data_IF_466883074590
#
_entry.id   IF_466883074590
#
_cell.length_a   1.000
_cell.length_b   1.000
_cell.length_c   1.000
_cell.angle_alpha   90.00
_cell.angle_beta   90.00
_cell.angle_gamma   90.00
#
_symmetry.space_group_name_H-M   'P 1'
#
loop_
_entity.id
_entity.type
_entity.pdbx_description
1 polymer ?
#
# COMPACT_ATOMS: atom_id res chain seq x y z
N UNK A 1 -3.59 -3.46 7.82
CA UNK A 1 -4.06 -4.98 8.43
C UNK A 1 -5.37 -4.76 8.23
N UNK A 2 -5.30 -6.07 8.05
CA UNK A 2 -7.32 -6.93 8.05
C UNK A 2 -7.63 -6.59 9.48
N UNK A 3 -7.23 -6.60 10.60
CA UNK A 3 -7.81 -6.14 11.60
C UNK A 3 -7.84 -4.71 12.12
N UNK A 4 -7.55 -3.59 11.38
CA UNK A 4 -7.13 -2.27 11.16
C UNK A 4 -8.59 -1.86 10.43
N UNK A 5 -9.04 -0.48 10.07
CA UNK A 5 -9.75 0.44 9.01
C UNK A 5 -9.11 1.14 8.46
N UNK A 6 -8.05 0.71 8.31
CA UNK A 6 -6.55 1.05 7.31
C UNK A 6 -5.67 2.52 8.85
N UNK A 7 -4.23 3.21 8.16
CA UNK A 7 -3.54 3.50 8.85
C UNK A 7 -4.33 4.62 9.68
N UNK A 8 -5.22 5.65 9.02
CA UNK A 8 -5.41 6.52 9.20
C UNK A 8 -7.16 6.64 9.58
N UNK A 9 -7.98 6.75 10.57
CA UNK A 9 -9.35 6.76 9.90
C UNK A 9 -9.84 8.00 11.43
N UNK A 10 -11.40 7.99 10.62
CA UNK A 10 -12.17 9.44 11.33
C UNK A 10 -12.19 9.20 13.46
N UNK A 11 -12.66 7.43 12.84
CA UNK A 11 -12.90 6.89 13.98
C UNK A 11 -11.38 6.24 14.92
N UNK A 12 -10.69 7.41 15.73
CA UNK A 12 -9.60 7.23 15.79
C UNK A 12 -8.88 6.17 16.61
N UNK A 13 -9.55 5.24 17.41
CA UNK A 13 -9.41 4.40 18.82
C UNK A 13 -9.26 3.32 17.75
N UNK A 14 -9.10 2.79 16.95
CA UNK A 14 -8.92 1.46 15.99
C UNK A 14 -7.94 1.12 15.17
N UNK A 15 -7.25 2.32 14.62
CA UNK A 15 -6.50 2.90 13.58
C UNK A 15 -5.33 2.42 14.09
N UNK A 16 -4.14 1.81 12.96
CA UNK A 16 -2.65 1.62 13.50
C UNK A 16 -2.27 3.28 13.74
N UNK A 17 -2.42 4.30 13.72
CA UNK A 17 -2.15 5.61 13.57
C UNK A 17 -2.25 6.12 15.54
N UNK A 18 -3.53 5.75 15.87
CA UNK A 18 -4.13 5.45 17.38
C UNK A 18 -3.25 4.71 18.02
N UNK A 19 -3.16 3.32 17.45
CA UNK A 19 -2.06 2.28 18.35
C UNK A 19 -1.35 3.08 18.33
N UNK A 20 -0.22 3.49 17.42
CA UNK A 20 1.21 4.29 17.34
C UNK A 20 1.55 5.47 18.16
N UNK A 21 0.28 6.28 17.98
CA UNK A 21 0.28 7.78 18.59
C UNK A 21 0.42 7.35 20.63
N UNK A 22 -0.24 6.23 21.05
CA UNK A 22 -0.70 5.79 22.23
C UNK A 22 0.74 5.15 22.55
N UNK A 23 1.09 4.19 21.92
CA UNK A 23 2.40 3.66 22.39
C UNK A 23 3.92 4.41 22.51
N UNK A 24 3.65 5.88 21.08
CA UNK A 24 4.79 6.68 21.87
C UNK A 24 4.32 7.80 22.96
N UNK A 25 3.18 8.03 23.26
CA UNK A 25 2.67 8.25 24.40
C UNK A 25 2.89 7.49 25.75
N UNK A 26 2.85 6.39 25.48
CA UNK A 26 2.72 5.63 27.07
C UNK A 26 4.39 5.52 27.50
N UNK A 27 5.33 5.35 26.00
CA UNK A 27 6.64 5.17 26.36
C UNK A 27 7.37 6.45 26.88
N UNK A 28 6.97 7.37 26.14
CA UNK A 28 7.92 8.92 26.18
C UNK A 28 7.01 9.93 26.84
N UNK A 29 6.13 9.64 27.02
CA UNK A 29 4.85 10.70 28.07
C UNK A 29 4.34 11.41 27.36
N UNK A 30 5.08 11.53 25.60
CA UNK A 30 4.54 12.78 25.05
C UNK A 30 3.94 12.60 23.99
N UNK A 31 2.44 13.63 24.04
CA UNK A 31 1.72 13.83 22.93
C UNK A 31 2.25 14.26 21.28
N UNK A 32 1.76 13.16 20.55
CA UNK A 32 2.93 13.66 19.07
C UNK A 32 1.41 13.58 18.12
N UNK A 33 2.43 14.72 16.86
CA UNK A 33 0.73 14.34 15.47
C UNK A 33 2.17 13.58 14.69
N UNK A 34 1.23 12.11 14.08
CA UNK A 34 2.29 11.39 13.63
C UNK A 34 2.28 11.93 11.71
N UNK A 35 3.09 12.09 10.53
CA UNK A 35 3.01 12.05 9.73
C UNK A 35 3.45 11.04 8.63
N UNK A 36 2.44 10.06 8.21
CA UNK A 36 2.51 8.84 7.63
C UNK A 36 3.05 9.65 5.76
N UNK A 37 3.74 8.70 5.53
CA UNK A 37 4.52 8.84 4.11
C UNK A 37 2.98 8.49 2.89
N UNK A 38 2.60 7.17 3.28
CA UNK A 38 1.61 7.04 2.66
C UNK A 38 0.24 6.56 3.54
N UNK A 39 -0.88 6.81 3.40
CA UNK A 39 -2.11 6.13 4.68
C UNK A 39 -2.60 4.71 3.52
N UNK A 40 -2.23 3.85 3.72
CA UNK A 40 -3.08 2.64 4.23
C UNK A 40 -4.33 2.40 4.33
N UNK A 41 -5.32 2.01 3.35
CA UNK A 41 -6.32 1.64 2.80
C UNK A 41 -6.70 0.15 4.11
N UNK A 42 -8.15 0.44 4.62
CA UNK A 42 -8.81 -1.02 5.28
C UNK A 42 -8.28 -2.27 4.46
N UNK A 43 -7.83 -3.60 5.26
CA UNK A 43 -7.33 -4.53 4.73
C UNK A 43 -5.74 -4.56 4.14
N UNK A 44 -5.34 -3.34 3.60
CA UNK A 44 -4.04 -3.39 3.38
C UNK A 44 -2.83 -3.68 4.83
N UNK A 45 -1.85 -4.31 3.81
CA UNK A 45 -1.18 -4.64 4.87
C UNK A 45 0.84 -3.72 4.17
N UNK A 46 1.31 -3.39 5.29
CA UNK A 46 2.70 -2.59 4.81
C UNK A 46 3.71 -3.63 5.09
N UNK A 47 4.59 -3.90 4.45
CA UNK A 47 6.05 -4.58 5.08
C UNK A 47 7.13 -3.52 5.48
N UNK A 48 6.71 -2.08 4.90
CA UNK A 48 7.63 -0.64 5.25
C UNK A 48 6.49 0.68 4.91
N UNK A 49 6.62 1.03 6.08
CA UNK A 49 5.64 2.48 6.11
C UNK A 49 6.60 2.72 7.23
N UNK A 50 6.79 4.20 6.34
CA UNK A 50 7.32 5.41 6.98
C UNK A 50 6.71 6.57 7.99
N UNK A 51 6.66 6.47 8.84
CA UNK A 51 6.04 7.66 9.27
C UNK A 51 7.09 8.38 10.39
N UNK A 52 7.06 10.19 10.36
CA UNK A 52 7.84 10.56 11.07
C UNK A 52 7.05 11.20 12.29
N UNK A 53 7.47 12.18 13.26
CA UNK A 53 6.87 12.49 14.67
C UNK A 53 7.91 13.37 15.06
N UNK A 54 7.33 14.39 15.99
CA UNK A 54 8.78 15.22 17.21
C UNK A 54 8.54 14.68 17.92
N UNK A 55 9.91 14.58 18.98
CA UNK A 55 9.73 14.63 20.25
C UNK A 55 10.67 15.59 20.80
N UNK A 56 10.04 16.10 21.97
CA UNK A 56 11.09 16.82 23.20
C UNK A 56 12.53 16.13 22.90
N UNK A 57 13.62 16.52 23.30
CA UNK A 57 15.07 16.19 23.43
C UNK A 57 14.73 15.69 24.85
N UNK A 58 14.39 16.18 25.87
CA UNK A 58 14.55 15.94 27.26
C UNK A 58 13.76 14.57 27.52
N UNK A 59 12.97 14.09 26.64
CA UNK A 59 12.53 12.94 26.99
C UNK A 59 12.68 12.01 26.86
N UNK A 60 13.74 11.76 25.67
CA UNK A 60 14.48 10.55 25.28
C UNK A 60 15.83 10.44 24.82
N UNK A 61 16.71 9.72 25.98
CA UNK A 61 17.86 9.33 25.57
C UNK A 61 17.96 8.95 24.35
N UNK A 62 19.33 9.74 23.31
CA UNK A 62 19.65 9.36 21.71
C UNK A 62 19.72 8.01 21.35
N UNK A 63 19.35 7.37 22.53
CA UNK A 63 19.48 5.70 22.21
C UNK A 63 18.02 5.07 21.30
N UNK A 64 18.25 5.21 19.92
CA UNK A 64 16.83 5.22 19.02
C UNK A 64 16.34 3.08 19.37
N UNK A 65 17.75 3.08 19.41
CA UNK A 65 17.49 1.36 19.61
C UNK A 65 16.24 0.89 21.09
N UNK A 66 16.84 1.36 22.44
CA UNK A 66 15.88 1.35 23.27
C UNK A 66 14.84 2.07 22.89
N UNK A 67 14.53 3.26 22.52
CA UNK A 67 13.58 3.32 22.18
C UNK A 67 12.17 3.03 21.40
N UNK A 68 12.86 2.41 20.03
CA UNK A 68 12.50 1.10 19.38
C UNK A 68 11.72 -0.23 20.02
N UNK A 69 12.80 -0.69 21.09
CA UNK A 69 12.20 -1.43 21.75
C UNK A 69 10.94 -1.87 22.88
N UNK A 70 11.48 -0.43 23.40
CA UNK A 70 9.91 -0.03 24.45
C UNK A 70 9.07 0.12 23.45
N UNK A 71 8.73 0.76 22.40
CA UNK A 71 7.27 1.37 21.21
C UNK A 71 7.53 -0.29 21.17
N UNK A 72 7.81 -1.40 20.74
CA UNK A 72 7.70 -2.67 20.15
C UNK A 72 7.03 -3.50 21.35
N UNK A 73 6.86 -3.30 22.49
CA UNK A 73 7.09 -3.96 23.82
C UNK A 73 5.43 -3.17 23.89
N UNK A 74 5.09 -2.27 23.72
CA UNK A 74 3.60 -1.84 24.05
C UNK A 74 2.66 -1.64 22.78
N UNK A 75 3.20 -2.09 21.77
CA UNK A 75 2.59 -1.97 20.44
C UNK A 75 1.80 -3.63 20.31
N UNK A 76 0.56 -3.71 19.90
CA UNK A 76 0.29 -5.04 19.53
C UNK A 76 0.98 -5.81 18.47
N UNK A 77 0.96 -7.47 19.17
CA UNK A 77 1.82 -8.03 17.95
C UNK A 77 2.06 -8.16 16.66
N UNK A 78 1.07 -7.21 15.91
CA UNK A 78 0.70 -7.26 14.12
C UNK A 78 1.26 -5.90 13.90
N UNK A 79 1.84 -5.10 14.73
CA UNK A 79 2.35 -3.80 14.78
C UNK A 79 3.22 -3.85 14.79
N UNK A 80 5.12 -3.62 14.12
CA UNK A 80 6.00 -3.84 14.61
C UNK A 80 6.88 -2.42 14.21
N UNK A 81 7.77 -2.07 14.77
CA UNK A 81 8.83 -0.80 14.52
C UNK A 81 10.31 -1.21 13.82
N UNK A 82 10.37 -1.14 12.99
CA UNK A 82 11.46 -2.01 11.93
C UNK A 82 12.76 -1.24 12.47
N UNK A 83 12.82 -0.26 12.05
CA UNK A 83 13.82 0.94 12.58
C UNK A 83 13.29 2.28 13.14
N UNK A 84 13.85 2.66 13.81
CA UNK A 84 13.74 4.21 14.18
C UNK A 84 14.72 5.00 14.44
N UNK A 85 15.20 5.85 13.05
CA UNK A 85 16.28 6.96 13.25
C UNK A 85 15.84 8.65 13.30
N UNK A 86 17.13 9.02 14.07
CA UNK A 86 16.94 10.53 14.33
C UNK A 86 17.29 11.43 12.73
N UNK A 87 15.92 12.18 12.38
CA UNK A 87 15.61 12.79 11.23
C UNK A 87 15.98 14.60 11.08
N UNK A 88 16.32 15.27 10.30
CA UNK A 88 16.15 16.65 10.37
C UNK A 88 14.72 16.70 10.52
N UNK A 89 15.13 17.97 11.51
CA UNK A 89 13.54 18.80 12.72
C UNK A 89 12.41 19.26 10.98
N UNK A 90 12.97 19.29 9.68
CA UNK A 90 12.13 19.66 8.61
C UNK A 90 11.41 18.58 7.84
N UNK A 91 12.02 17.23 8.71
CA UNK A 91 11.48 15.99 7.72
C UNK A 91 10.32 15.68 8.23
N UNK A 92 9.45 15.82 6.59
CA UNK A 92 7.97 15.27 7.21
C UNK A 92 8.22 14.49 6.13
N UNK A 93 7.83 12.82 6.71
CA UNK A 93 7.37 12.03 5.90
C UNK A 93 6.31 11.98 4.76
N UNK A 94 5.14 12.46 5.26
CA UNK A 94 4.24 12.72 3.92
C UNK A 94 4.46 13.86 2.87
N UNK A 95 5.62 14.43 3.19
CA UNK A 95 6.06 15.38 2.13
C UNK A 95 7.25 14.87 1.39
N UNK A 96 7.84 14.14 1.46
CA UNK A 96 9.16 13.37 1.78
C UNK A 96 9.07 12.34 0.60
N UNK A 97 7.36 11.89 0.17
CA UNK A 97 7.30 10.39 -0.80
C UNK A 97 7.87 10.79 -2.28
N UNK A 98 8.51 10.06 -2.65
CA UNK A 98 9.25 10.24 -4.08
C UNK A 98 7.98 8.98 -4.91
N UNK A 99 8.46 7.82 -4.61
CA UNK A 99 7.21 6.43 -5.05
C UNK A 99 6.73 5.54 -4.23
N UNK A 100 5.36 5.52 -4.25
CA UNK A 100 5.15 4.09 -3.02
C UNK A 100 4.66 2.69 -4.44
N UNK A 101 4.96 1.40 -3.64
CA UNK A 101 5.34 -0.01 -4.16
C UNK A 101 3.76 -0.44 -3.69
N UNK A 102 3.18 -0.50 -4.68
CA UNK A 102 2.04 -1.66 -4.26
C UNK A 102 2.13 -3.61 -4.50
N UNK A 103 2.10 -4.43 -4.24
CA UNK A 103 1.91 -6.10 -4.17
C UNK A 103 0.87 -6.23 -4.20
N UNK A 104 -0.02 -6.98 -5.00
CA UNK A 104 -0.98 -7.71 -5.12
C UNK A 104 -0.54 -9.32 -5.31
N UNK A 105 -0.57 -10.45 -4.39
CA UNK A 105 -0.57 -11.37 -4.30
C UNK A 105 -1.87 -12.71 -4.28
N UNK A 106 -1.66 -13.32 -5.39
CA UNK A 106 -2.41 -14.14 -6.53
C UNK A 106 -2.28 -15.61 -6.14
N UNK A 107 -3.16 -16.54 -5.53
CA UNK A 107 -2.60 -17.99 -5.73
C UNK A 107 -3.79 -18.14 -6.75
N UNK A 108 -3.38 -19.44 -7.48
CA UNK A 108 -4.38 -20.22 -8.59
C UNK A 108 -4.75 -21.30 -7.90
N UNK A 109 -4.22 -21.98 -6.73
CA UNK A 109 -4.35 -22.97 -6.38
C UNK A 109 -4.54 -22.74 -4.54
N UNK A 110 -5.61 -22.88 -3.87
CA UNK A 110 -6.20 -22.49 -2.48
C UNK A 110 -5.02 -23.06 -1.53
N UNK A 111 -4.74 -24.31 -2.00
CA UNK A 111 -3.36 -24.73 -0.77
C UNK A 111 -2.26 -23.90 -0.84
N UNK A 112 -1.75 -23.26 -1.74
CA UNK A 112 -0.51 -22.80 -2.05
C UNK A 112 -0.77 -20.89 -1.37
N UNK A 113 -2.44 -20.65 -0.85
CA UNK A 113 -2.68 -19.83 0.12
C UNK A 113 -2.60 -20.39 1.26
N UNK A 114 -2.58 -21.15 1.90
CA UNK A 114 -3.39 -21.76 3.07
C UNK A 114 -2.58 -20.91 4.43
N UNK A 115 -1.60 -20.85 4.16
CA UNK A 115 -0.65 -19.65 5.23
C UNK A 115 -0.70 -18.45 5.34
N UNK A 116 -0.91 -17.82 3.84
CA UNK A 116 -1.08 -16.10 3.46
C UNK A 116 -1.71 -15.47 3.45
N UNK A 117 -2.89 -16.91 3.36
CA UNK A 117 -4.37 -16.40 3.01
C UNK A 117 -4.80 -14.59 3.47
N UNK A 118 -4.42 -14.30 4.36
CA UNK A 118 -4.67 -12.74 5.27
C UNK A 118 -4.09 -12.00 3.77
N UNK A 119 -3.24 -11.90 3.38
CA UNK A 119 -2.11 -11.25 2.23
C UNK A 119 -2.44 -11.74 0.95
N UNK A 120 -3.26 -12.85 1.06
CA UNK A 120 -3.24 -13.39 -1.01
C UNK A 120 -4.71 -13.44 -1.31
N UNK A 121 -5.21 -13.09 -2.44
CA UNK A 121 -6.31 -13.46 -3.15
C UNK A 121 -6.11 -15.14 -3.84
N UNK A 122 -6.95 -15.37 -3.98
CA UNK A 122 -7.51 -17.09 -4.38
C UNK A 122 -8.37 -16.96 -5.58
N UNK A 123 -7.43 -17.24 -6.76
CA UNK A 123 -8.36 -17.42 -8.22
C UNK A 123 -7.96 -18.52 -8.84
N UNK A 124 -8.81 -19.02 -8.83
CA UNK A 124 -8.88 -20.94 -9.24
C UNK A 124 -8.53 -20.94 -10.74
N UNK A 125 -9.47 -19.89 -11.54
CA UNK A 125 -9.70 -19.30 -12.90
C UNK A 125 -8.34 -19.59 -13.95
N UNK A 126 -8.07 -19.90 -14.99
CA UNK A 126 -6.91 -19.91 -15.74
C UNK A 126 -6.49 -18.48 -15.86
N UNK A 127 -5.56 -18.07 -15.77
CA UNK A 127 -4.81 -17.35 -16.55
C UNK A 127 -4.08 -16.81 -17.16
N UNK A 128 -4.21 -16.03 -17.90
CA UNK A 128 -3.02 -15.55 -19.42
C UNK A 128 -2.23 -14.35 -19.14
N UNK A 129 -1.21 -14.80 -18.77
CA UNK A 129 -0.09 -14.05 -18.53
C UNK A 129 0.09 -12.85 -18.72
N UNK A 130 0.22 -13.34 -20.61
CA UNK A 130 0.54 -12.43 -21.76
C UNK A 130 -0.67 -11.11 -21.79
N UNK A 131 -1.81 -11.71 -21.60
CA UNK A 131 -3.07 -10.43 -21.76
C UNK A 131 -3.04 -9.81 -20.48
N UNK A 132 -2.46 -10.24 -19.18
CA UNK A 132 -2.01 -9.33 -18.29
C UNK A 132 -0.70 -8.57 -18.37
N UNK A 133 0.05 -8.80 -18.96
CA UNK A 133 1.19 -8.26 -19.47
C UNK A 133 0.94 -6.86 -20.52
N UNK A 134 0.04 -7.83 -21.39
CA UNK A 134 -0.69 -6.45 -22.31
C UNK A 134 -1.03 -5.15 -21.55
N UNK A 135 -2.27 -5.74 -20.67
CA UNK A 135 -3.13 -4.64 -19.77
C UNK A 135 -2.44 -3.68 -19.07
N UNK A 136 -1.11 -4.50 -18.18
CA UNK A 136 -0.20 -3.72 -17.06
C UNK A 136 0.55 -2.73 -18.47
N UNK A 137 1.02 -3.09 -19.32
CA UNK A 137 1.51 -2.00 -20.54
C UNK A 137 0.87 -0.62 -20.66
N UNK A 138 -0.31 -0.90 -20.95
CA UNK A 138 -1.13 0.14 -21.49
C UNK A 138 -1.31 1.26 -19.84
N UNK A 139 -1.62 0.36 -19.32
CA UNK A 139 -1.91 1.26 -17.91
C UNK A 139 -0.90 1.91 -17.08
N UNK A 140 0.44 1.87 -17.60
CA UNK A 140 1.85 2.29 -17.24
C UNK A 140 2.26 3.63 -18.17
N UNK A 141 2.38 4.69 -17.12
CA UNK A 141 2.75 5.82 -17.90
C UNK A 141 2.15 6.89 -16.96
N UNK A 142 1.89 8.30 -17.54
CA UNK A 142 1.46 9.34 -17.32
C UNK A 142 -0.36 9.18 -17.70
N UNK A 143 -1.20 9.29 -17.18
CA UNK A 143 -2.81 9.19 -17.32
C UNK A 143 -3.59 9.89 -16.29
N UNK A 144 -4.81 10.00 -16.76
CA UNK A 144 -5.75 10.47 -15.65
C UNK A 144 -6.63 8.95 -15.31
N UNK A 145 -6.23 8.72 -14.03
CA UNK A 145 -6.99 7.67 -13.00
C UNK A 145 -8.06 8.00 -12.73
N UNK A 146 -9.29 8.87 -12.97
CA UNK A 146 -9.96 9.22 -12.17
C UNK A 146 -11.11 8.09 -12.62
N UNK A 147 -11.22 7.47 -13.45
CA UNK A 147 -11.89 6.02 -13.65
C UNK A 147 -11.56 5.06 -12.53
N UNK A 148 -9.98 4.80 -11.55
CA UNK A 148 -9.80 4.29 -11.26
C UNK A 148 -9.57 4.79 -9.73
N UNK A 149 -10.38 5.39 -9.54
CA UNK A 149 -11.00 5.97 -7.92
C UNK A 149 -12.00 5.84 -7.67
N UNK A 150 -12.18 5.39 -6.26
CA UNK A 150 -13.74 5.32 -5.47
C UNK A 150 -13.67 6.77 -5.02
N UNK A 151 -14.39 7.75 -5.23
CA UNK A 151 -14.40 8.99 -4.69
C UNK A 151 -13.90 10.48 -6.12
N UNK A 152 -15.15 11.66 -5.18
CA UNK A 152 -14.68 12.59 -6.22
C UNK A 152 -13.92 13.40 -5.38
N UNK A 153 -12.80 13.84 -5.73
CA UNK A 153 -11.69 14.46 -5.80
C UNK A 153 -11.95 16.17 -6.78
N UNK A 154 -11.21 16.94 -5.74
CA UNK A 154 -11.17 18.43 -5.98
C UNK A 154 -9.93 18.68 -6.49
N UNK A 155 -9.09 17.30 -6.55
CA UNK A 155 -7.59 17.29 -6.83
C UNK A 155 -7.20 16.97 -8.43
N UNK A 156 -6.27 17.07 -8.66
CA UNK A 156 -5.99 16.45 -9.96
C UNK A 156 -6.18 14.68 -9.59
N UNK A 157 -6.63 14.03 -10.93
CA UNK A 157 -6.47 12.52 -11.20
C UNK A 157 -5.41 11.99 -11.34
N UNK A 158 -4.72 12.90 -12.07
CA UNK A 158 -3.58 12.44 -13.16
C UNK A 158 -2.54 11.69 -12.37
N UNK A 159 -1.50 10.53 -12.66
CA UNK A 159 -0.80 10.21 -11.75
C UNK A 159 0.15 9.51 -12.85
N UNK A 160 1.80 9.38 -12.37
CA UNK A 160 2.15 8.28 -13.59
C UNK A 160 2.65 7.47 -12.57
N UNK A 161 2.64 6.05 -13.16
CA UNK A 161 2.30 4.55 -13.00
C UNK A 161 4.04 4.53 -13.37
N UNK A 162 4.81 4.46 -12.68
CA UNK A 162 6.44 4.25 -13.22
C UNK A 162 6.77 2.60 -13.96
N UNK A 163 6.31 1.80 -12.91
CA UNK A 163 6.36 0.22 -13.46
C UNK A 163 4.89 -0.19 -13.22
N UNK A 164 4.47 -1.73 -13.65
CA UNK A 164 3.94 -2.55 -13.13
C UNK A 164 4.42 -3.89 -13.17
N UNK A 165 4.14 -4.53 -12.86
CA UNK A 165 5.69 -5.78 -12.35
C UNK A 165 4.62 -7.20 -12.39
N UNK A 166 4.61 -8.31 -13.07
CA UNK A 166 3.83 -9.36 -13.29
C UNK A 166 5.09 -10.49 -13.23
N UNK A 167 5.27 -11.05 -11.79
CA UNK A 167 5.96 -12.29 -11.99
C UNK A 167 4.96 -13.60 -11.49
N UNK A 168 5.02 -14.58 -12.16
CA UNK A 168 4.66 -15.90 -11.50
C UNK A 168 6.06 -17.03 -10.70
N UNK A 169 5.65 -17.25 -9.45
CA UNK A 169 6.44 -18.40 -9.48
C UNK A 169 5.60 -19.68 -8.75
N UNK A 170 5.30 -20.63 -9.66
CA UNK A 170 4.36 -21.88 -9.47
C UNK A 170 2.85 -21.06 -9.25
N UNK A 171 2.03 -21.40 -8.42
CA UNK A 171 0.67 -21.46 -8.25
C UNK A 171 0.69 -19.95 -7.82
N UNK A 172 1.69 -19.33 -7.52
CA UNK A 172 1.52 -17.69 -6.87
C UNK A 172 2.05 -17.09 -8.14
N UNK A 173 1.20 -15.67 -8.05
CA UNK A 173 1.34 -14.02 -9.35
C UNK A 173 1.68 -13.35 -8.48
N UNK A 174 2.11 -12.31 -8.48
CA UNK A 174 2.37 -10.87 -7.58
C UNK A 174 2.47 -9.93 -8.96
N UNK A 175 1.45 -9.19 -8.71
CA UNK A 175 1.66 -7.98 -9.49
C UNK A 175 1.95 -6.85 -8.44
N UNK A 176 2.95 -6.45 -9.31
CA UNK A 176 3.69 -5.25 -8.19
C UNK A 176 3.54 -3.41 -9.04
N UNK A 177 2.75 -2.52 -8.44
CA UNK A 177 2.74 -1.72 -8.62
C UNK A 177 3.17 -0.58 -8.42
N UNK A 178 4.00 0.00 -8.86
CA UNK A 178 5.17 1.48 -8.71
C UNK A 178 4.55 2.49 -9.45
N UNK A 179 4.30 3.90 -8.32
CA UNK A 179 3.58 5.42 -8.66
C UNK A 179 3.90 5.99 -8.09
N UNK A 180 4.54 7.44 -9.03
CA UNK A 180 4.53 8.64 -7.74
C UNK A 180 3.44 9.00 -6.50
N UNK A 181 2.37 8.34 -7.29
CA UNK A 181 1.25 8.24 -5.96
C UNK A 181 0.12 7.62 -6.39
N UNK A 182 -0.92 7.12 -5.20
CA UNK A 182 -2.13 6.48 -5.84
C UNK A 182 -3.45 7.07 -5.53
N UNK A 183 -4.34 7.53 -6.30
CA UNK A 183 -5.91 7.31 -6.06
C UNK A 183 -6.27 6.75 -4.66
N UNK A 184 -6.98 6.86 -4.45
CA UNK A 184 -7.86 5.77 -3.31
C UNK A 184 -8.66 4.54 -4.18
N UNK A 185 -8.12 3.68 -3.56
CA UNK A 185 -8.77 2.16 -4.25
C UNK A 185 -7.77 1.84 -5.75
N UNK A 186 -7.16 2.78 -5.97
CA UNK A 186 -6.20 3.02 -7.08
C UNK A 186 -5.81 1.40 -7.65
N UNK A 187 -5.01 1.30 -6.86
CA UNK A 187 -3.87 -0.13 -6.80
C UNK A 187 -4.79 -1.43 -6.79
N UNK A 188 -5.92 -1.33 -6.01
CA UNK A 188 -7.07 -2.49 -6.38
C UNK A 188 -7.86 -2.83 -7.72
N UNK A 189 -7.56 -1.50 -7.99
CA UNK A 189 -8.60 -1.60 -9.46
C UNK A 189 -8.04 -1.79 -10.44
N UNK A 190 -6.56 -1.40 -10.57
CA UNK A 190 -4.96 -1.34 -11.81
C UNK A 190 -5.04 -3.29 -11.70
N UNK A 191 -4.75 -3.48 -10.11
CA UNK A 191 -4.78 -5.28 -9.99
C UNK A 191 -6.29 -6.19 -10.52
N UNK A 192 -7.40 -5.27 -10.07
CA UNK A 192 -8.58 -5.97 -10.50
C UNK A 192 -8.69 -5.81 -12.20
N UNK A 193 -8.25 -4.83 -12.89
CA UNK A 193 -8.24 -4.77 -14.72
C UNK A 193 -6.98 -5.60 -14.97
N UNK A 194 -6.38 -5.75 -14.55
CA UNK A 194 -5.40 -6.81 -14.87
C UNK A 194 -5.77 -8.00 -14.82
N UNK A 195 -5.72 -8.16 -13.81
CA UNK A 195 -6.20 -9.84 -13.66
C UNK A 195 -8.01 -9.86 -14.20
N UNK A 196 -8.76 -9.38 -14.75
CA UNK A 196 -9.93 -9.79 -15.31
C UNK A 196 -9.34 -9.58 -16.83
N UNK A 197 -7.90 -8.86 -17.41
CA UNK A 197 -7.60 -8.84 -18.54
C UNK A 197 -7.02 -10.31 -18.80
N UNK A 198 -6.79 -11.32 -17.79
CA UNK A 198 -5.82 -12.47 -17.73
C UNK A 198 -6.82 -13.04 -17.69
N UNK A 199 -8.27 -12.89 -17.15
CA UNK A 199 -9.34 -14.12 -17.40
C UNK A 199 -10.48 -14.53 -18.41
N UNK A 200 -9.74 -13.41 -19.45
CA UNK A 200 -10.69 -13.40 -20.89
C UNK A 200 -9.70 -14.22 -21.48
N UNK A 201 -10.71 -15.53 -21.98
CA UNK A 201 -9.82 -16.73 -22.91
C UNK A 201 -9.85 -15.96 -24.41
N UNK A 202 -9.06 -16.40 -24.55
CA UNK A 202 -8.58 -15.64 -26.00
C UNK A 202 -9.54 -16.65 -27.15
N UNK A 203 -10.89 -15.66 -27.47
CA UNK A 203 -11.89 -15.80 -28.33
C UNK A 203 -11.87 -14.39 -28.75
N UNK A 204 -11.26 -14.63 -30.07
CA UNK A 204 -11.32 -13.26 -31.05
C UNK A 204 -10.26 -11.88 -30.27
N UNK A 205 -9.40 -11.43 -31.29
CA UNK A 205 -8.70 -10.57 -30.98
C UNK A 205 -9.47 -8.98 -30.66
N UNK A 206 -10.20 -8.63 -29.55
CA UNK A 206 -10.57 -7.62 -28.85
C UNK A 206 -9.38 -6.83 -28.43
N UNK A 207 -9.39 -6.07 -29.66
CA UNK A 207 -8.91 -4.92 -29.03
C UNK A 207 -9.24 -4.10 -27.42
N UNK A 208 -8.48 -4.75 -26.34
CA UNK A 208 -8.44 -4.01 -25.10
C UNK A 208 -8.87 -2.47 -25.28
N UNK A 209 -9.48 -1.50 -25.29
CA UNK A 209 -9.88 -0.13 -24.72
C UNK A 209 -10.21 -0.46 -23.49
N UNK A 210 -9.03 0.11 -22.74
CA UNK A 210 -9.47 0.90 -21.16
C UNK A 210 -10.70 1.69 -21.41
N UNK A 211 -11.39 2.05 -21.51
CA UNK A 211 -12.95 2.97 -21.12
C UNK A 211 -12.32 3.86 -20.13
N UNK A 212 -11.87 5.12 -20.06
CA UNK A 212 -11.62 5.88 -18.74
C UNK A 212 -9.94 6.00 -18.82
N UNK A 213 -9.25 5.90 -19.50
CA UNK A 213 -7.66 5.96 -19.20
C UNK A 213 -7.40 6.79 -20.67
N UNK A 214 -7.65 8.65 -20.18
CA UNK A 214 -6.40 9.32 -21.53
C UNK A 214 -5.81 9.70 -21.29
N UNK A 215 -4.70 9.94 -21.69
CA UNK A 215 -3.47 10.32 -22.22
C UNK A 215 -3.49 11.71 -22.31
N UNK A 216 -2.31 12.35 -20.82
CA UNK A 216 -2.15 13.83 -20.28
C UNK A 216 -1.33 14.34 -21.81
#
# INVERSE_FOLDING_TARGET
GSRYPGFSTKKKSTSIESKLTLAIRDVTGQSTQLFAAVKTEPGVHATHQIVSFQLEKESFSDNTELLKMKLNAALPADIAVTSLEIADERFVASLAVKSCTYTCRIATDPAAALFSRPYTCVVTESLDLESMQQAAQLLTGTHDFAAFSNGRTKKSTVRTVETIKINREDQLIQIQLTANSFLRHMPQLLAGTILTAGKEKKTDRTTLTLAGVESA
#
